data_IF_054152618293
#
_entry.id   IF_054152618293
#
_cell.length_a   1.000
_cell.length_b   1.000
_cell.length_c   1.000
_cell.angle_alpha   90.00
_cell.angle_beta   90.00
_cell.angle_gamma   90.00
#
_symmetry.space_group_name_H-M   'P 1'
#
loop_
_entity.id
_entity.type
_entity.pdbx_description
1 polymer ?
#
# COMPACT_ATOMS: atom_id res chain seq x y z
N UNK A 1 -2.55 -4.15 -6.48
CA UNK A 1 -1.81 -3.40 -5.85
C UNK A 1 -1.50 -3.69 -4.50
N UNK A 2 -2.65 -4.07 -3.79
CA UNK A 2 -2.59 -4.64 -2.37
C UNK A 2 -1.68 -6.37 -2.47
N UNK A 3 -1.44 -7.27 -3.49
CA UNK A 3 -0.86 -7.59 -3.47
C UNK A 3 0.67 -7.07 -3.35
N UNK A 4 1.33 -6.55 -4.42
CA UNK A 4 2.17 -6.47 -4.31
C UNK A 4 2.88 -5.71 -2.80
N UNK A 5 1.86 -4.71 -2.04
CA UNK A 5 2.35 -4.52 -0.68
C UNK A 5 2.40 -5.59 0.12
N UNK A 6 1.17 -6.80 -0.05
CA UNK A 6 1.80 -8.37 0.48
C UNK A 6 3.16 -9.08 0.57
N UNK A 7 3.22 -8.98 -0.36
CA UNK A 7 4.77 -9.80 -1.31
C UNK A 7 6.20 -8.75 -0.51
N UNK A 8 5.80 -7.74 -0.83
CA UNK A 8 7.05 -7.09 -0.34
C UNK A 8 7.38 -5.99 0.63
N UNK A 9 5.96 -6.30 1.44
CA UNK A 9 5.56 -5.42 2.66
C UNK A 9 5.74 -6.02 4.09
N UNK A 10 5.21 -7.08 3.56
CA UNK A 10 4.73 -8.59 4.66
C UNK A 10 5.68 -9.88 4.59
N UNK A 11 5.81 -9.86 3.02
CA UNK A 11 6.67 -11.49 3.10
C UNK A 11 8.07 -10.51 2.37
N UNK A 12 8.45 -9.39 2.65
CA UNK A 12 9.97 -9.00 2.98
C UNK A 12 10.33 -9.35 1.58
N UNK A 13 9.96 -9.55 0.78
CA UNK A 13 10.42 -9.92 -1.01
C UNK A 13 10.78 -8.37 -1.64
N UNK A 14 12.11 -8.82 -2.48
CA UNK A 14 12.44 -7.70 -3.19
C UNK A 14 11.40 -7.37 -4.31
N UNK A 15 11.99 -6.24 -4.79
CA UNK A 15 10.90 -5.62 -6.19
C UNK A 15 11.42 -6.73 -7.23
N UNK A 16 12.19 -7.46 -6.98
CA UNK A 16 12.57 -8.01 -8.48
C UNK A 16 12.04 -9.53 -7.73
N UNK A 17 12.19 -9.91 -7.24
CA UNK A 17 11.24 -11.27 -6.28
C UNK A 17 9.78 -11.46 -6.34
N UNK A 18 9.26 -10.29 -5.88
CA UNK A 18 7.64 -9.60 -5.98
C UNK A 18 7.39 -9.73 -7.72
N UNK A 19 8.30 -9.41 -8.44
CA UNK A 19 8.14 -9.47 -9.96
C UNK A 19 8.40 -10.70 -10.62
N UNK A 20 8.80 -11.84 -10.18
CA UNK A 20 8.69 -12.79 -10.69
C UNK A 20 7.60 -13.58 -10.14
N UNK A 21 6.85 -13.52 -8.62
CA UNK A 21 5.68 -13.78 -8.04
C UNK A 21 4.49 -13.75 -9.15
N UNK A 22 4.40 -12.40 -9.51
CA UNK A 22 3.80 -11.95 -9.80
C UNK A 22 3.47 -11.91 -11.70
N UNK A 23 4.59 -11.95 -12.43
CA UNK A 23 5.11 -12.03 -13.30
C UNK A 23 5.15 -11.34 -14.27
N UNK A 24 5.53 -9.42 -13.43
CA UNK A 24 5.36 -9.15 -14.16
C UNK A 24 6.96 -7.97 -13.85
N UNK A 25 7.50 -6.99 -14.62
CA UNK A 25 8.57 -6.44 -14.30
C UNK A 25 8.68 -5.64 -13.05
N UNK A 26 9.92 -5.57 -13.06
CA UNK A 26 10.25 -4.50 -11.78
C UNK A 26 9.90 -3.19 -11.24
N UNK A 27 9.95 -2.78 -12.57
CA UNK A 27 9.29 -1.44 -13.04
C UNK A 27 8.22 -1.14 -12.77
N UNK A 28 7.38 -2.09 -12.87
CA UNK A 28 5.87 -2.50 -12.92
C UNK A 28 5.30 -2.63 -11.15
N UNK A 29 6.04 -3.62 -10.45
CA UNK A 29 6.11 -3.68 -9.12
C UNK A 29 5.95 -2.30 -8.80
N UNK A 30 7.31 -0.97 -9.03
CA UNK A 30 7.59 -0.28 -8.04
C UNK A 30 6.53 0.73 -8.30
N UNK A 31 5.75 0.93 -9.45
CA UNK A 31 4.73 1.56 -9.80
C UNK A 31 3.11 1.32 -9.25
N UNK A 32 3.45 -0.01 -8.88
CA UNK A 32 2.20 -0.52 -7.89
C UNK A 32 2.49 -0.44 -6.77
N UNK A 33 3.75 -0.46 -5.92
CA UNK A 33 4.24 0.11 -4.77
C UNK A 33 3.69 1.49 -4.28
N UNK A 34 3.80 2.16 -5.20
CA UNK A 34 3.74 3.47 -5.04
C UNK A 34 2.05 4.24 -5.34
N UNK A 35 1.73 3.29 -5.74
CA UNK A 35 -0.13 3.55 -6.03
C UNK A 35 -0.86 3.47 -4.79
N UNK A 36 -0.84 2.10 -4.45
CA UNK A 36 -1.03 1.22 -3.21
C UNK A 36 -0.70 1.80 -2.00
N UNK A 37 0.18 2.41 -1.88
CA UNK A 37 0.93 3.26 -0.80
C UNK A 37 -0.33 4.80 -0.72
N UNK A 38 0.27 5.16 -1.37
CA UNK A 38 -1.28 6.60 -1.80
C UNK A 38 -2.05 6.20 -1.28
N UNK A 39 -2.94 5.00 -1.91
CA UNK A 39 -3.75 4.96 -1.62
C UNK A 39 -4.01 4.39 0.16
N UNK A 40 -3.14 4.25 0.52
CA UNK A 40 -3.15 3.61 1.76
C UNK A 40 -3.14 5.00 2.49
N UNK A 41 -2.35 5.33 2.19
CA UNK A 41 -1.78 6.64 3.09
C UNK A 41 -2.86 8.12 2.99
N UNK A 42 -3.66 8.21 2.18
CA UNK A 42 -5.19 8.49 2.01
C UNK A 42 -6.45 8.30 2.37
N UNK A 43 -6.09 6.84 2.57
CA UNK A 43 -7.11 6.27 3.43
C UNK A 43 -6.91 6.55 4.74
N UNK A 44 -6.34 6.54 5.37
CA UNK A 44 -5.53 6.26 6.84
C UNK A 44 -6.01 7.91 6.94
N UNK A 45 -5.83 8.92 6.33
CA UNK A 45 -5.78 10.25 6.88
C UNK A 45 -7.19 10.38 6.51
N UNK A 46 -7.77 10.25 5.72
CA UNK A 46 -9.09 10.32 6.00
C UNK A 46 -9.96 9.31 6.86
N UNK A 47 -9.69 8.87 6.97
CA UNK A 47 -10.08 7.85 8.39
C UNK A 47 -9.50 8.58 9.65
N UNK A 48 -8.87 8.88 9.83
CA UNK A 48 -8.06 9.54 11.07
C UNK A 48 -8.90 10.99 11.36
N UNK A 49 -9.16 11.70 10.25
CA UNK A 49 -10.53 12.93 10.19
C UNK A 49 -11.96 12.48 10.84
N UNK A 50 -12.26 11.48 10.29
CA UNK A 50 -13.41 10.93 10.67
C UNK A 50 -13.09 10.18 12.14
N UNK A 51 -12.20 9.62 12.35
CA UNK A 51 -12.08 9.17 13.68
C UNK A 51 -12.18 10.66 14.58
N UNK A 52 -11.39 12.37 14.54
CA UNK A 52 -10.97 13.66 15.13
C UNK A 52 -12.90 13.95 15.19
N UNK A 53 -13.92 13.42 14.48
CA UNK A 53 -14.68 14.49 14.34
C UNK A 53 -15.85 13.06 15.31
N UNK A 54 -15.35 11.81 14.97
CA UNK A 54 -16.26 11.06 16.00
C UNK A 54 -16.13 11.10 17.02
N UNK A 55 -14.81 11.16 17.86
CA UNK A 55 -14.20 11.25 19.34
C UNK A 55 -14.34 12.83 19.48
N UNK A 56 -14.73 13.81 18.79
CA UNK A 56 -15.35 15.14 19.48
C UNK A 56 -15.95 15.10 20.73
N UNK A 57 -15.69 15.42 21.60
CA UNK A 57 -16.18 15.59 22.97
C UNK A 57 -17.54 15.98 22.82
N UNK A 58 -18.79 15.06 23.23
CA UNK A 58 -19.64 15.33 23.12
C UNK A 58 -20.00 16.86 24.04
#
# INVERSE_FOLDING_TARGET
EVEVLRLTDLEDLSQEEAGEKMGVSRGTIWRLQKRARTKIALALIEGRRIELVAADPE
#
